data_IF_646409006751
#
_entry.id   IF_646409006751
#
_cell.length_a   1.000
_cell.length_b   1.000
_cell.length_c   1.000
_cell.angle_alpha   90.00
_cell.angle_beta   90.00
_cell.angle_gamma   90.00
#
_symmetry.space_group_name_H-M   'P 1'
#
loop_
_entity.id
_entity.type
_entity.pdbx_description
1 polymer ?
#
# COMPACT_ATOMS: atom_id res chain seq x y z
N UNK A 1 -7.65 37.11 3.72
CA UNK A 1 -8.98 37.02 2.76
C UNK A 1 -8.08 35.54 1.66
N UNK A 2 -8.91 34.61 1.36
CA UNK A 2 -8.48 33.14 0.71
C UNK A 2 -8.42 33.89 -1.10
N UNK A 3 -7.06 33.99 -1.74
CA UNK A 3 -6.93 34.00 -3.02
C UNK A 3 -6.96 32.82 -4.35
N UNK A 4 -8.18 32.67 -5.01
CA UNK A 4 -7.95 31.93 -5.82
C UNK A 4 -6.73 31.95 -6.42
N UNK A 5 -5.83 31.06 -7.12
CA UNK A 5 -4.48 30.86 -7.97
C UNK A 5 -4.86 29.58 -8.55
N UNK A 6 -4.74 30.07 -10.12
CA UNK A 6 -4.64 28.73 -10.97
C UNK A 6 -3.35 28.20 -10.87
N UNK A 7 -3.04 26.84 -10.78
CA UNK A 7 -2.05 26.26 -10.63
C UNK A 7 -2.05 24.79 -11.68
N UNK A 8 -1.10 24.51 -12.21
CA UNK A 8 -0.93 23.45 -12.90
C UNK A 8 -0.89 22.40 -12.34
N UNK A 9 -1.85 21.83 -12.48
CA UNK A 9 -1.85 20.15 -11.32
C UNK A 9 -1.95 18.74 -12.06
N UNK A 10 -1.17 18.07 -11.93
CA UNK A 10 -1.38 16.48 -12.78
C UNK A 10 -2.43 15.64 -11.38
N UNK A 11 -3.17 15.03 -12.27
CA UNK A 11 -3.63 13.79 -11.09
C UNK A 11 -2.95 12.77 -10.98
N UNK A 12 -3.06 11.92 -9.84
CA UNK A 12 -1.51 10.86 -9.32
C UNK A 12 -3.10 10.05 -8.84
N UNK A 13 -2.52 8.50 -9.57
CA UNK A 13 -3.81 7.09 -9.11
C UNK A 13 -2.74 5.94 -8.71
N UNK A 14 -2.67 5.65 -7.68
CA UNK A 14 -2.33 4.55 -7.12
C UNK A 14 -2.93 3.25 -6.92
N UNK A 15 -2.61 2.16 -7.36
CA UNK A 15 -3.70 0.61 -7.14
C UNK A 15 -2.41 -0.16 -6.66
N UNK A 16 -2.73 -0.83 -5.78
CA UNK A 16 -1.68 -2.35 -5.44
C UNK A 16 -3.13 -3.21 -4.82
N UNK A 17 -2.05 -4.24 -4.33
CA UNK A 17 -2.93 -5.37 -3.97
C UNK A 17 -2.59 -5.59 -2.51
N UNK A 18 -3.38 -5.54 -1.41
CA UNK A 18 -2.58 -6.15 -0.77
C UNK A 18 -3.77 -7.48 0.60
N UNK A 19 -3.04 -9.31 -0.70
CA UNK A 19 -3.70 -9.57 -0.49
C UNK A 19 -3.70 -10.50 1.02
N UNK A 20 -2.37 -11.19 0.85
CA UNK A 20 -2.16 -11.98 1.97
C UNK A 20 -2.26 -11.46 3.44
N UNK A 21 -1.99 -10.48 4.03
CA UNK A 21 -2.90 -9.76 5.38
C UNK A 21 -4.10 -9.64 5.15
N UNK A 22 -4.52 -9.47 4.24
CA UNK A 22 -6.12 -9.19 4.21
C UNK A 22 -7.00 -10.59 4.21
N UNK A 23 -6.59 -11.97 3.90
CA UNK A 23 -6.96 -13.13 4.01
C UNK A 23 -6.61 -13.77 5.20
N UNK A 24 -5.73 -13.35 6.23
CA UNK A 24 -5.26 -13.52 7.87
C UNK A 24 -5.83 -12.62 8.32
N UNK A 25 -5.94 -11.11 8.59
CA UNK A 25 -6.72 -10.50 9.40
C UNK A 25 -7.43 -9.35 8.55
N UNK A 26 -8.89 -10.00 8.26
CA UNK A 26 -8.97 -8.79 7.39
C UNK A 26 -9.34 -7.27 7.46
N UNK A 27 -9.54 -7.16 8.84
CA UNK A 27 -9.32 -5.54 9.36
C UNK A 27 -8.41 -4.72 9.52
N UNK A 28 -7.44 -5.02 9.46
CA UNK A 28 -5.68 -4.97 9.79
C UNK A 28 -5.28 -5.23 8.57
N UNK A 29 -5.14 -6.02 7.68
CA UNK A 29 -4.96 -6.00 6.29
C UNK A 29 -5.11 -5.02 5.04
N UNK A 30 -6.11 -5.07 5.85
CA UNK A 30 -7.30 -3.49 4.38
C UNK A 30 -6.93 -2.41 4.63
N UNK A 31 -6.95 -2.15 6.33
CA UNK A 31 -6.06 -0.58 6.58
C UNK A 31 -5.10 -0.60 6.18
N UNK A 32 -4.06 -1.59 7.08
CA UNK A 32 -2.61 -1.18 6.47
C UNK A 32 -2.01 -0.97 4.74
N UNK A 33 -3.03 -1.69 4.00
CA UNK A 33 -2.94 -2.11 2.45
C UNK A 33 -3.69 -0.03 1.94
N UNK A 34 -4.83 0.37 2.79
CA UNK A 34 -4.80 1.54 2.36
C UNK A 34 -3.42 2.62 2.97
N UNK A 35 -2.95 1.95 4.03
CA UNK A 35 -1.48 2.81 4.71
C UNK A 35 -0.68 2.97 3.40
N UNK A 36 -0.26 1.73 2.57
CA UNK A 36 0.85 1.41 2.04
C UNK A 36 0.29 2.36 0.32
N UNK A 37 -0.81 2.38 0.30
CA UNK A 37 -1.32 2.96 -0.84
C UNK A 37 -1.12 4.57 -1.02
N UNK A 38 -1.73 4.92 0.49
CA UNK A 38 -1.28 6.25 0.82
C UNK A 38 0.53 6.58 0.64
N UNK A 39 1.38 5.91 1.10
CA UNK A 39 2.35 6.21 0.59
C UNK A 39 3.34 6.39 -0.38
N UNK A 40 2.91 5.60 -0.86
CA UNK A 40 3.24 5.55 -2.48
C UNK A 40 2.50 6.40 -3.36
N UNK A 41 1.61 7.13 -3.15
CA UNK A 41 0.98 8.12 -3.87
C UNK A 41 1.52 9.34 -2.71
N UNK A 42 1.84 9.64 -2.14
CA UNK A 42 2.32 10.81 -1.42
C UNK A 42 4.09 10.68 -1.43
N UNK A 43 4.59 9.89 -2.07
CA UNK A 43 5.97 9.77 -2.63
C UNK A 43 6.06 10.15 -3.80
N UNK A 44 5.30 10.30 -4.64
CA UNK A 44 5.28 10.31 -5.90
C UNK A 44 5.66 11.84 -6.42
N UNK A 45 6.69 11.61 -7.27
CA UNK A 45 7.62 12.90 -7.49
C UNK A 45 8.06 13.28 -6.11
N UNK A 46 8.07 14.85 -6.23
CA UNK A 46 8.38 15.12 -4.92
C UNK A 46 7.36 15.77 -3.95
N UNK A 47 6.48 14.64 -3.79
CA UNK A 47 5.26 14.84 -2.70
C UNK A 47 3.88 15.09 -3.02
N UNK A 48 2.83 14.27 -3.35
CA UNK A 48 1.98 14.74 -3.70
C UNK A 48 1.20 14.51 -2.72
N UNK A 49 -0.29 15.00 -3.09
CA UNK A 49 -1.23 15.58 -2.37
C UNK A 49 -2.51 14.31 -2.36
N UNK A 50 -2.57 13.45 -1.66
CA UNK A 50 -3.39 12.29 -1.52
C UNK A 50 -5.05 13.27 -1.30
N UNK A 51 -5.99 12.79 -1.89
CA UNK A 51 -7.52 13.13 -1.92
C UNK A 51 -8.46 12.27 -1.36
N UNK A 52 -8.41 11.24 -1.72
CA UNK A 52 -9.25 9.71 -1.75
C UNK A 52 -9.00 8.62 -1.67
N UNK A 53 -9.07 7.64 -1.04
CA UNK A 53 -9.04 6.40 -0.92
C UNK A 53 -9.80 5.39 -1.74
N UNK A 54 -9.76 4.62 -1.89
CA UNK A 54 -10.77 3.40 -2.54
C UNK A 54 -10.52 2.10 -2.54
N UNK A 55 -11.10 1.15 -2.37
CA UNK A 55 -10.95 -0.04 -2.07
C UNK A 55 -12.12 -1.03 -2.60
N UNK A 56 -11.47 -2.37 -3.15
CA UNK A 56 -12.22 -3.86 -4.08
C UNK A 56 -11.61 -4.70 -3.55
N UNK A 57 -12.84 -5.92 -3.61
CA UNK A 57 -12.53 -7.05 -3.15
C UNK A 57 -13.29 -7.97 -3.95
N UNK A 58 -12.34 -8.77 -4.19
CA UNK A 58 -13.06 -10.59 -4.72
C UNK A 58 -12.36 -11.59 -3.96
N UNK A 59 -13.58 -12.44 -3.42
CA UNK A 59 -13.66 -13.48 -2.79
C UNK A 59 -14.48 -14.23 -3.10
N UNK A 60 -14.08 -15.49 -2.93
CA UNK A 60 -15.27 -16.90 -3.47
C UNK A 60 -16.88 -16.76 -2.62
N UNK A 61 -17.27 -17.35 -2.59
CA UNK A 61 -18.72 -17.61 -2.40
C UNK A 61 -19.05 -17.30 -0.92
N UNK A 62 -19.92 -16.11 -0.64
CA UNK A 62 -20.05 -15.38 0.63
C UNK A 62 -21.05 -16.45 2.07
N UNK A 63 -21.64 -17.89 0.98
CA UNK A 63 -22.68 -18.51 2.00
C UNK A 63 -23.27 -17.67 3.19
N UNK A 64 -23.94 -16.53 2.95
CA UNK A 64 -24.87 -15.80 4.13
C UNK A 64 -25.77 -16.20 4.55
N UNK A 65 -25.26 -16.62 6.01
CA UNK A 65 -27.04 -17.37 6.20
C UNK A 65 -27.86 -17.27 6.19
N UNK A 66 -29.22 -18.00 6.03
CA UNK A 66 -30.64 -17.91 5.58
C UNK A 66 -30.12 -16.71 3.81
N UNK A 67 -29.50 -16.94 3.44
CA UNK A 67 -29.55 -16.31 2.12
C UNK A 67 -28.68 -16.54 1.12
N UNK A 68 -28.28 -17.58 1.26
CA UNK A 68 -27.67 -18.66 0.13
C UNK A 68 -28.17 -18.56 -0.95
N UNK A 69 -27.14 -18.03 -2.00
CA UNK A 69 -27.59 -18.32 -3.49
C UNK A 69 -27.74 -19.48 -3.97
N UNK A 70 -28.28 -19.35 -4.94
CA UNK A 70 -29.01 -21.08 -6.04
C UNK A 70 -27.36 -21.40 -6.26
N UNK A 71 -26.55 -20.56 -7.05
CA UNK A 71 -24.93 -20.84 -7.36
C UNK A 71 -24.01 -21.32 -6.09
N UNK A 72 -24.53 -20.97 -4.70
CA UNK A 72 -23.62 -21.03 -3.87
C UNK A 72 -23.77 -22.79 -3.17
N UNK A 73 -24.91 -23.70 -3.82
CA UNK A 73 -25.54 -24.34 -3.07
C UNK A 73 -24.08 -25.77 -3.32
N UNK A 74 -23.42 -25.94 -4.10
CA UNK A 74 -22.54 -26.61 -4.00
C UNK A 74 -20.75 -26.68 -3.68
N UNK A 75 -20.70 -25.64 -2.71
CA UNK A 75 -19.35 -25.25 -2.69
C UNK A 75 -18.80 -26.31 -1.09
N UNK A 76 -17.91 -27.57 -1.62
CA UNK A 76 -17.85 -28.49 -0.60
C UNK A 76 -15.86 -27.81 -0.20
N UNK A 77 -15.54 -26.48 -0.46
CA UNK A 77 -14.38 -26.41 -0.41
C UNK A 77 -14.29 -25.65 1.03
N UNK A 78 -13.25 -26.71 2.28
CA UNK A 78 -12.87 -25.95 3.13
C UNK A 78 -11.53 -25.17 3.07
N UNK A 79 -12.42 -24.11 3.88
CA UNK A 79 -11.00 -23.11 3.74
C UNK A 79 -10.07 -23.67 4.92
N UNK A 80 -8.47 -23.05 4.80
CA UNK A 80 -7.87 -23.67 5.89
C UNK A 80 -7.74 -22.64 6.91
N UNK A 81 -7.67 -23.08 8.22
CA UNK A 81 -8.54 -22.65 9.59
C UNK A 81 -7.66 -20.69 9.76
N UNK A 82 -6.41 -20.84 8.91
CA UNK A 82 -6.06 -19.50 9.28
C UNK A 82 -6.57 -18.26 8.28
N UNK A 83 -7.37 -18.47 7.56
CA UNK A 83 -7.70 -17.74 5.84
C UNK A 83 -9.68 -17.16 6.45
N UNK A 84 -9.56 -15.89 6.46
CA UNK A 84 -10.92 -15.76 6.94
C UNK A 84 -11.76 -16.26 5.98
N UNK A 85 -13.16 -16.47 6.51
CA UNK A 85 -13.67 -16.72 5.48
C UNK A 85 -14.46 -15.36 4.35
N UNK A 86 -15.10 -15.89 3.09
CA UNK A 86 -15.52 -14.90 2.10
C UNK A 86 -16.02 -14.02 3.02
N UNK A 87 -17.42 -14.12 3.78
CA UNK A 87 -18.03 -13.16 4.43
C UNK A 87 -17.50 -12.30 5.29
N UNK A 88 -16.37 -13.05 5.90
CA UNK A 88 -15.87 -12.19 7.01
C UNK A 88 -14.89 -11.35 6.14
N UNK A 89 -14.22 -11.57 5.09
CA UNK A 89 -13.37 -11.00 4.18
C UNK A 89 -14.25 -9.48 3.92
N UNK A 90 -15.37 -9.43 3.20
CA UNK A 90 -16.51 -8.97 3.46
C UNK A 90 -17.04 -7.99 3.47
N UNK A 91 -16.74 -8.34 5.30
CA UNK A 91 -17.30 -7.26 6.23
C UNK A 91 -16.48 -6.56 6.67
N UNK A 92 -15.20 -7.01 6.82
CA UNK A 92 -14.67 -6.27 7.94
C UNK A 92 -13.39 -5.80 7.35
N UNK A 93 -13.04 -6.04 6.10
CA UNK A 93 -11.94 -5.74 4.83
C UNK A 93 -12.31 -4.02 4.58
N UNK A 94 -13.51 -4.21 4.12
CA UNK A 94 -13.82 -2.64 4.05
C UNK A 94 -14.11 -1.29 5.16
N UNK A 95 -14.38 -2.00 6.40
CA UNK A 95 -14.38 -1.23 7.41
C UNK A 95 -12.50 -1.11 8.11
N UNK A 96 -12.22 -1.59 8.02
CA UNK A 96 -10.71 -1.74 7.90
C UNK A 96 -9.78 -0.52 6.79
N UNK A 97 -10.88 -0.49 5.91
CA UNK A 97 -9.87 0.38 4.89
C UNK A 97 -10.36 1.54 5.00
N UNK A 98 -11.67 1.90 5.27
CA UNK A 98 -12.62 2.90 5.59
C UNK A 98 -11.56 3.41 6.57
N UNK A 99 -11.53 2.92 8.14
CA UNK A 99 -11.04 3.16 9.01
C UNK A 99 -9.46 4.07 8.97
N UNK A 100 -8.92 3.47 8.35
CA UNK A 100 -7.04 3.97 8.36
C UNK A 100 -7.60 5.15 7.35
N UNK A 101 -8.48 5.52 6.60
CA UNK A 101 -8.79 6.57 5.18
C UNK A 101 -9.02 7.91 6.51
N UNK A 102 -10.07 7.49 7.25
CA UNK A 102 -10.95 8.46 8.39
C UNK A 102 -9.65 8.81 9.26
N UNK A 103 -9.00 7.83 9.83
CA UNK A 103 -7.90 8.84 10.75
C UNK A 103 -6.68 9.14 10.44
N UNK A 104 -6.68 8.95 9.00
CA UNK A 104 -5.22 9.60 8.14
C UNK A 104 -6.29 10.88 7.60
N UNK A 105 -7.35 11.14 7.25
CA UNK A 105 -7.97 12.55 7.42
C UNK A 105 -8.84 12.85 5.78
N UNK A 106 -8.94 11.73 5.55
CA UNK A 106 -9.59 11.81 3.70
C UNK A 106 -10.54 10.73 3.35
N UNK A 107 -11.71 10.80 2.88
CA UNK A 107 -12.43 9.84 2.57
C UNK A 107 -12.21 8.56 2.33
N UNK A 108 -12.72 7.74 2.03
CA UNK A 108 -12.58 6.67 1.47
C UNK A 108 -13.81 6.06 0.66
N UNK A 109 -13.14 5.96 -0.23
CA UNK A 109 -15.06 5.15 -1.83
C UNK A 109 -14.74 3.96 -1.67
N UNK A 110 -15.85 3.52 -1.82
CA UNK A 110 -15.96 1.71 -2.12
C UNK A 110 -15.59 1.65 -3.49
N UNK A 111 -14.73 1.02 -3.85
CA UNK A 111 -14.33 0.56 -5.23
C UNK A 111 -15.17 0.02 -6.06
N UNK A 112 -15.69 -1.96 -5.72
CA UNK A 112 -15.97 -2.95 -6.11
C UNK A 112 -16.34 -3.76 -5.18
N UNK A 113 -17.37 -5.32 -5.31
CA UNK A 113 -16.82 -6.01 -4.58
C UNK A 113 -17.72 -7.14 -5.63
N UNK A 114 -16.34 -8.21 -5.35
CA UNK A 114 -16.73 -9.66 -6.58
C UNK A 114 -16.68 -10.52 -5.72
N UNK A 115 -17.93 -11.35 -6.63
CA UNK A 115 -17.20 -12.95 -5.90
C UNK A 115 -17.54 -14.10 -6.65
N UNK A 116 -16.56 -15.25 -7.00
CA UNK A 116 -16.53 -15.72 -8.20
C UNK A 116 -15.73 -17.43 -7.59
N UNK A 117 -16.86 -18.19 -7.67
CA UNK A 117 -16.68 -19.77 -7.13
C UNK A 117 -17.09 -20.70 -8.78
N UNK A 118 -16.20 -21.59 -9.48
CA UNK A 118 -16.79 -22.59 -10.05
C UNK A 118 -15.81 -24.01 -9.71
N UNK A 119 -16.99 -25.00 -9.64
CA UNK A 119 -16.33 -26.11 -9.88
C UNK A 119 -16.09 -26.51 -11.18
N UNK A 120 -14.75 -26.81 -11.58
CA UNK A 120 -14.28 -27.34 -13.09
C UNK A 120 -13.92 -28.39 -13.32
N UNK A 121 -13.97 -29.44 -12.08
CA UNK A 121 -13.99 -31.03 -12.00
C UNK A 121 -14.31 -31.16 -10.99
N UNK A 122 -14.46 -32.85 -10.77
CA UNK A 122 -14.85 -33.40 -9.38
C UNK A 122 -13.83 -32.90 -8.35
N UNK A 123 -14.14 -31.99 -7.44
CA UNK A 123 -13.25 -32.03 -6.71
C UNK A 123 -12.43 -30.72 -6.89
N UNK A 124 -12.26 -30.11 -8.17
CA UNK A 124 -11.37 -28.81 -8.39
C UNK A 124 -12.58 -27.83 -8.50
N UNK A 125 -11.97 -26.62 -7.69
CA UNK A 125 -12.51 -25.32 -7.85
C UNK A 125 -11.79 -24.34 -8.12
N UNK A 126 -12.18 -23.62 -9.06
CA UNK A 126 -11.76 -22.24 -9.27
C UNK A 126 -12.39 -20.99 -8.59
N UNK A 127 -11.41 -20.54 -7.55
CA UNK A 127 -12.51 -19.46 -6.94
C UNK A 127 -11.34 -18.41 -6.33
N UNK A 128 -11.53 -17.36 -5.25
CA UNK A 128 -10.93 -16.51 -5.14
C UNK A 128 -10.69 -16.75 -3.42
N UNK A 129 -10.75 -18.07 -2.86
CA UNK A 129 -10.41 -18.45 -1.69
C UNK A 129 -9.26 -17.38 -0.84
N UNK A 130 -7.68 -17.20 -1.44
CA UNK A 130 -7.18 -16.02 -0.97
C UNK A 130 -7.98 -14.95 -2.01
N UNK A 131 -8.07 -13.78 -0.88
CA UNK A 131 -8.97 -13.11 -1.50
C UNK A 131 -7.91 -12.34 -2.57
N UNK A 132 -9.05 -10.88 -3.83
CA UNK A 132 -7.98 -10.25 -3.94
C UNK A 132 -8.30 -9.10 -3.40
N UNK A 133 -7.51 -8.42 -2.65
CA UNK A 133 -7.98 -6.95 -1.76
C UNK A 133 -7.03 -5.91 -2.89
N UNK A 134 -7.89 -4.67 -3.16
CA UNK A 134 -7.38 -4.00 -3.85
C UNK A 134 -7.62 -2.54 -2.42
N UNK A 135 -6.06 -1.46 -2.71
CA UNK A 135 -5.83 -0.38 -2.12
C UNK A 135 -6.12 0.34 -3.03
N UNK A 136 -6.47 1.49 -3.16
CA UNK A 136 -6.60 2.35 -4.03
C UNK A 136 -6.33 3.68 -3.75
N UNK A 137 -6.03 4.97 -4.75
CA UNK A 137 -6.32 6.54 -4.00
C UNK A 137 -6.22 7.22 -5.28
N UNK A 138 -6.53 8.71 -5.26
CA UNK A 138 -6.47 9.57 -5.82
C UNK A 138 -6.12 10.97 -5.53
N UNK A 139 -4.76 11.58 -5.99
CA UNK A 139 -4.52 12.72 -5.46
C UNK A 139 -3.89 13.68 -6.45
N UNK A 140 -3.25 14.59 -6.39
CA UNK A 140 -2.84 15.98 -7.00
C UNK A 140 -1.35 16.20 -6.80
N UNK A 141 -0.90 16.74 -7.63
CA UNK A 141 0.69 16.84 -7.58
C UNK A 141 0.91 18.03 -8.40
N UNK A 142 1.42 19.22 -7.70
CA UNK A 142 1.71 20.43 -7.96
C UNK A 142 2.99 20.55 -9.68
N UNK A 143 2.66 20.69 -11.00
CA UNK A 143 3.68 20.65 -11.48
C UNK A 143 5.01 20.80 -11.66
N UNK A 144 5.49 21.92 -10.56
CA UNK A 144 7.02 22.05 -10.49
C UNK A 144 7.39 21.12 -9.28
N UNK A 145 7.04 19.92 -8.72
CA UNK A 145 7.33 18.56 -8.34
C UNK A 145 6.55 17.22 -8.79
N UNK A 146 6.14 17.32 -9.78
CA UNK A 146 5.59 15.83 -10.31
C UNK A 146 7.57 15.48 -11.05
N UNK A 147 8.48 15.78 -10.92
CA UNK A 147 9.52 15.02 -11.51
C UNK A 147 10.63 15.20 -9.93
N UNK A 148 11.15 14.15 -9.73
CA UNK A 148 12.40 13.83 -8.43
C UNK A 148 13.55 14.81 -9.17
N UNK A 149 14.34 15.63 -8.58
CA UNK A 149 15.48 15.77 -9.47
C UNK A 149 16.64 14.77 -8.74
N UNK A 150 17.92 14.84 -9.30
CA UNK A 150 19.00 14.31 -9.10
C UNK A 150 19.38 14.79 -7.76
N UNK A 151 19.69 13.42 -7.01
CA UNK A 151 20.38 13.68 -5.64
C UNK A 151 22.11 13.57 -6.27
N UNK A 152 22.84 14.83 -5.70
CA UNK A 152 23.89 14.88 -5.96
C UNK A 152 25.24 14.42 -4.40
N UNK A 153 26.16 14.54 -4.39
CA UNK A 153 27.04 13.72 -3.79
C UNK A 153 27.05 14.92 -2.53
N UNK A 154 26.78 13.90 -1.15
CA UNK A 154 26.94 14.69 0.17
C UNK A 154 25.20 15.31 0.55
N UNK A 155 24.46 14.92 -0.48
CA UNK A 155 23.21 14.96 0.06
C UNK A 155 22.68 13.87 1.33
N UNK A 156 21.80 14.55 2.08
CA UNK A 156 21.51 14.35 3.14
C UNK A 156 20.27 13.08 2.94
N UNK A 157 20.77 11.73 3.47
CA UNK A 157 19.55 10.66 3.81
C UNK A 157 18.79 10.83 4.86
N UNK A 158 17.43 10.86 4.68
CA UNK A 158 16.26 10.98 5.89
C UNK A 158 15.66 10.01 5.53
N UNK A 159 15.32 9.56 7.13
CA UNK A 159 14.31 8.62 7.61
C UNK A 159 13.23 9.62 8.05
N UNK A 160 11.68 9.33 7.79
CA UNK A 160 10.50 10.93 8.23
C UNK A 160 9.46 9.35 8.70
N UNK A 161 9.35 9.55 10.05
CA UNK A 161 8.50 8.98 10.50
C UNK A 161 8.24 8.21 11.59
N UNK A 162 7.75 6.83 11.65
CA UNK A 162 7.41 6.07 12.53
C UNK A 162 9.57 5.41 13.10
N UNK A 163 9.44 4.27 14.25
CA UNK A 163 10.72 4.13 14.64
C UNK A 163 10.85 2.49 14.06
N UNK A 164 11.86 1.82 13.91
CA UNK A 164 11.95 0.38 13.03
C UNK A 164 10.98 -0.16 14.33
N UNK A 165 10.53 -1.11 14.23
CA UNK A 165 9.75 -2.58 15.28
C UNK A 165 10.05 -3.53 14.19
N UNK A 166 10.30 -4.56 15.04
CA UNK A 166 9.72 -6.09 14.87
C UNK A 166 8.51 -6.15 14.10
N UNK A 167 8.48 -5.88 12.96
CA UNK A 167 7.07 -6.19 11.73
C UNK A 167 7.14 -6.59 10.78
N UNK A 168 6.81 -7.65 10.27
CA UNK A 168 6.64 -7.89 8.36
C UNK A 168 8.37 -8.21 8.07
N UNK A 169 9.07 -8.67 9.34
CA UNK A 169 10.04 -9.37 8.64
C UNK A 169 10.08 -10.20 7.81
N UNK A 170 10.33 -9.97 6.21
CA UNK A 170 10.14 -11.30 5.37
C UNK A 170 8.53 -11.30 4.35
N UNK A 171 7.75 -10.31 4.98
CA UNK A 171 6.69 -9.86 4.33
C UNK A 171 6.04 -10.40 2.85
N UNK A 172 6.86 -9.15 2.58
CA UNK A 172 6.79 -9.17 1.07
C UNK A 172 6.87 -10.49 0.19
N UNK A 173 8.30 -11.55 0.60
CA UNK A 173 8.31 -12.92 0.55
C UNK A 173 7.11 -13.93 0.26
N UNK A 174 6.50 -13.80 2.06
CA UNK A 174 5.63 -14.59 2.34
C UNK A 174 4.30 -14.43 1.90
N UNK A 175 3.98 -13.01 1.15
CA UNK A 175 3.08 -12.87 0.47
C UNK A 175 3.12 -13.16 -0.87
N UNK A 176 4.56 -13.65 -2.21
CA UNK A 176 4.66 -14.41 -3.09
C UNK A 176 4.28 -15.58 -3.06
N UNK A 177 4.48 -16.52 -1.65
CA UNK A 177 4.76 -18.06 -1.67
C UNK A 177 3.27 -18.30 -1.73
N UNK A 178 2.99 -19.39 -2.04
CA UNK A 178 1.53 -20.51 -1.64
C UNK A 178 1.20 -20.58 -0.25
N UNK A 179 0.20 -20.42 0.23
CA UNK A 179 -0.34 -20.59 1.21
C UNK A 179 -0.24 -22.13 1.49
N UNK A 180 1.49 -22.84 2.45
CA UNK A 180 1.30 -23.71 2.79
C UNK A 180 1.32 -24.17 4.39
N UNK A 181 1.11 -25.21 5.23
CA UNK A 181 0.47 -25.19 6.11
C UNK A 181 1.71 -25.25 7.66
N UNK A 182 3.13 -24.61 7.06
CA UNK A 182 3.95 -25.10 7.91
C UNK A 182 4.37 -23.17 8.68
N UNK A 183 3.62 -22.13 8.33
CA UNK A 183 3.82 -21.03 8.47
C UNK A 183 3.32 -20.25 9.13
N UNK A 184 2.65 -20.41 10.15
CA UNK A 184 1.46 -20.23 11.40
C UNK A 184 2.26 -18.85 12.04
N UNK A 185 3.64 -18.88 12.70
CA UNK A 185 4.41 -17.76 13.41
C UNK A 185 4.74 -16.88 12.15
N UNK A 186 4.95 -17.21 11.10
CA UNK A 186 5.46 -15.88 10.15
C UNK A 186 4.23 -14.98 9.43
N UNK A 187 2.93 -15.87 9.68
CA UNK A 187 2.01 -15.68 8.79
C UNK A 187 1.52 -14.60 9.64
N UNK A 188 1.21 -14.44 11.25
CA UNK A 188 1.16 -13.70 11.53
C UNK A 188 1.74 -12.45 11.94
N UNK A 189 3.18 -12.99 11.87
CA UNK A 189 4.27 -11.73 11.44
C UNK A 189 4.41 -10.75 10.69
N UNK A 190 3.52 -11.22 9.54
CA UNK A 190 3.69 -10.42 8.33
C UNK A 190 2.24 -9.77 8.32
N UNK A 191 0.96 -9.45 9.41
CA UNK A 191 0.14 -8.75 9.61
C UNK A 191 0.34 -7.14 10.25
N UNK A 192 0.72 -6.38 9.82
CA UNK A 192 1.18 -4.69 10.17
C UNK A 192 0.38 -4.06 11.17
N UNK A 193 1.08 -3.49 11.50
CA UNK A 193 -0.04 -2.65 12.72
C UNK A 193 -0.32 -1.34 12.51
N UNK A 194 -0.97 -0.55 11.92
CA UNK A 194 -1.26 0.43 11.35
C UNK A 194 -0.94 1.73 12.19
N UNK A 195 -0.59 2.70 12.05
CA UNK A 195 -0.74 4.12 12.55
C UNK A 195 -0.88 5.32 11.73
N UNK A 196 -2.40 5.21 11.48
CA UNK A 196 -2.63 6.33 10.11
C UNK A 196 -1.78 8.16 10.63
N UNK A 197 -1.94 8.11 11.85
CA UNK A 197 -1.83 9.39 12.77
C UNK A 197 -0.54 9.81 12.18
N UNK A 198 0.63 8.70 12.45
CA UNK A 198 1.87 9.15 12.29
C UNK A 198 2.08 9.22 10.27
N UNK A 199 1.26 8.60 9.85
CA UNK A 199 1.44 8.99 8.62
C UNK A 199 0.48 10.30 8.06
N UNK A 200 -0.88 10.20 8.67
CA UNK A 200 -0.84 12.13 8.70
C UNK A 200 0.12 12.88 8.89
N UNK A 201 0.97 12.89 9.93
CA UNK A 201 2.14 13.66 10.20
C UNK A 201 3.32 13.92 8.98
N UNK A 202 3.41 12.91 8.53
CA UNK A 202 4.78 12.60 7.58
C UNK A 202 4.07 13.46 5.94
N UNK A 203 2.62 13.33 5.94
CA UNK A 203 1.80 13.95 4.93
C UNK A 203 1.73 15.64 5.08
N UNK A 204 1.72 16.00 6.06
CA UNK A 204 1.90 17.09 6.83
C UNK A 204 3.54 18.02 6.53
N UNK A 205 4.59 17.14 6.66
CA UNK A 205 5.83 17.75 6.47
C UNK A 205 5.92 17.70 4.84
N UNK A 206 5.47 16.79 4.28
CA UNK A 206 5.66 16.28 2.63
C UNK A 206 4.93 17.67 1.95
N UNK A 207 3.73 17.46 2.70
CA UNK A 207 3.13 19.02 2.07
C UNK A 207 3.75 20.57 2.29
N UNK A 208 3.80 20.52 3.56
CA UNK A 208 4.73 21.89 3.76
C UNK A 208 5.85 22.06 3.08
N UNK A 209 6.71 20.78 3.10
CA UNK A 209 7.78 21.02 1.98
C UNK A 209 7.99 21.34 0.66
N UNK A 210 6.61 20.74 -0.34
CA UNK A 210 6.13 20.37 -1.20
C UNK A 210 5.08 22.08 -1.79
N UNK A 211 4.63 22.85 -0.70
CA UNK A 211 4.44 23.91 -0.77
C UNK A 211 5.49 24.99 -0.79
N UNK A 212 6.76 25.23 -0.29
CA UNK A 212 7.74 26.14 -0.08
C UNK A 212 7.51 26.83 -1.43
N UNK A 213 8.46 27.97 -1.69
CA UNK A 213 8.60 28.32 -3.12
C UNK A 213 9.47 27.63 -3.86
N UNK A 214 10.71 27.13 -3.14
CA UNK A 214 11.22 26.04 -3.70
C UNK A 214 10.95 24.71 -2.83
N UNK A 215 10.92 23.95 -2.94
CA UNK A 215 10.86 22.54 -2.69
C UNK A 215 11.67 21.80 -1.96
N UNK A 216 11.84 21.78 -0.66
CA UNK A 216 13.66 21.55 -0.47
C UNK A 216 13.47 19.70 -0.56
N UNK A 217 12.62 18.94 -0.74
CA UNK A 217 12.97 17.61 -1.16
C UNK A 217 13.67 17.22 -2.97
N UNK A 218 13.94 17.00 -2.36
CA UNK A 218 14.98 16.43 -3.82
C UNK A 218 14.41 15.06 -4.61
N UNK A 219 14.54 13.82 -3.81
CA UNK A 219 13.70 12.63 -4.22
C UNK A 219 13.39 12.47 -2.82
N UNK A 220 12.06 11.19 -2.97
CA UNK A 220 11.67 10.80 -1.57
C UNK A 220 11.03 9.20 -2.33
N UNK A 221 11.43 8.59 -1.65
CA UNK A 221 10.51 7.35 -1.62
C UNK A 221 9.71 6.49 -0.40
N UNK A 222 8.45 5.94 -0.53
CA UNK A 222 8.37 5.20 0.85
C UNK A 222 9.00 4.22 1.15
N UNK A 223 8.73 3.84 2.77
CA UNK A 223 9.02 2.46 3.33
C UNK A 223 7.98 1.25 3.16
N UNK A 224 8.03 0.93 2.22
CA UNK A 224 7.28 -0.40 2.03
C UNK A 224 7.57 -1.79 2.07
N UNK A 225 7.23 -3.07 1.54
CA UNK A 225 8.04 -4.14 1.49
C UNK A 225 9.76 -4.47 1.39
N UNK A 226 10.32 -5.27 2.22
CA UNK A 226 11.63 -5.73 2.53
C UNK A 226 12.05 -4.09 3.43
N UNK A 227 11.02 -3.26 3.96
CA UNK A 227 11.82 -1.80 4.77
C UNK A 227 12.78 -0.99 4.62
N UNK A 228 13.72 -0.54 5.02
CA UNK A 228 14.49 0.54 4.44
C UNK A 228 15.75 0.03 3.41
N UNK A 229 15.76 -1.46 3.24
CA UNK A 229 16.92 -2.28 2.86
C UNK A 229 16.25 -2.46 1.01
N UNK A 230 15.03 -2.16 1.04
CA UNK A 230 14.61 -2.07 -0.66
C UNK A 230 14.35 -0.47 -0.66
N UNK A 231 14.05 0.44 0.13
CA UNK A 231 13.73 2.15 -0.30
C UNK A 231 15.10 3.08 0.16
N UNK A 232 16.10 2.50 0.53
CA UNK A 232 16.97 3.54 0.65
C UNK A 232 17.80 3.30 -0.93
N UNK A 233 18.17 2.20 -1.30
CA UNK A 233 18.97 1.78 -2.71
C UNK A 233 18.23 2.43 -3.34
N UNK A 234 17.11 2.39 -3.73
CA UNK A 234 15.81 2.52 -4.86
C UNK A 234 15.89 4.11 -4.87
N UNK A 235 15.85 4.99 -3.72
CA UNK A 235 16.29 6.52 -3.70
C UNK A 235 17.57 6.77 -4.19
N UNK A 236 18.39 6.35 -3.96
CA UNK A 236 19.75 6.71 -4.57
C UNK A 236 20.19 5.95 -6.04
N UNK A 237 19.67 4.65 -6.50
CA UNK A 237 19.63 4.45 -7.80
C UNK A 237 19.26 5.12 -8.69
N UNK A 238 17.98 5.90 -8.55
CA UNK A 238 17.25 6.96 -9.45
C UNK A 238 18.24 7.49 -9.99
N UNK A 239 19.10 8.14 -9.44
CA UNK A 239 20.27 9.22 -9.50
C UNK A 239 21.13 8.81 -10.13
N UNK A 240 21.89 7.31 -10.03
CA UNK A 240 22.99 6.04 -10.65
C UNK A 240 23.84 6.83 -9.25
N UNK A 241 23.38 7.21 -7.92
CA UNK A 241 24.73 7.40 -6.82
C UNK A 241 24.47 5.94 -5.63
N UNK A 242 25.37 6.04 -4.91
CA UNK A 242 25.85 5.60 -3.92
C UNK A 242 25.39 6.18 -2.48
N UNK A 243 25.67 5.12 -1.53
CA UNK A 243 24.96 5.89 -0.18
C UNK A 243 26.17 5.49 0.82
N UNK A 244 26.23 6.13 1.82
CA UNK A 244 26.81 5.43 3.05
C UNK A 244 25.75 5.91 4.10
N UNK A 245 24.84 4.70 5.03
CA UNK A 245 24.37 5.11 5.97
C UNK A 245 24.73 3.79 7.27
N UNK A 246 24.65 5.22 7.92
CA UNK A 246 24.99 4.32 9.49
C UNK A 246 23.68 3.89 10.16
N UNK A 247 23.50 2.98 10.27
CA UNK A 247 22.67 2.21 11.27
C UNK A 247 22.50 2.27 12.34
N UNK A 248 23.11 3.14 13.13
CA UNK A 248 23.41 3.57 15.11
C UNK A 248 22.00 4.34 15.17
N UNK A 249 22.26 5.25 13.85
CA UNK A 249 21.08 6.98 13.49
C UNK A 249 19.63 6.78 13.15
N UNK A 250 19.13 5.12 12.92
CA UNK A 250 18.05 4.71 12.01
C UNK A 250 17.51 4.70 14.22
N UNK A 251 16.14 5.39 13.71
CA UNK A 251 15.49 5.00 14.96
C UNK A 251 14.37 4.37 15.48
N UNK A 252 14.43 3.26 16.17
CA UNK A 252 14.28 2.16 16.86
C UNK A 252 13.27 2.34 17.65
N UNK A 253 12.14 1.56 18.05
CA UNK A 253 11.34 1.26 19.08
C UNK A 253 11.81 0.18 20.34
N UNK A 254 12.94 -0.65 19.74
CA UNK A 254 13.05 -1.74 20.99
C UNK A 254 15.07 -2.12 20.32
N UNK A 255 15.71 -1.65 21.70
CA UNK A 255 17.11 -1.67 21.62
C UNK A 255 17.81 -3.09 21.33
N UNK A 256 16.28 -4.26 21.34
CA UNK A 256 17.07 -5.54 20.89
C UNK A 256 17.02 -5.78 19.60
N UNK A 257 16.82 -5.30 19.01
CA UNK A 257 16.97 -5.18 17.39
C UNK A 257 17.93 -5.49 16.75
N UNK A 258 18.53 -6.62 16.66
CA UNK A 258 19.64 -6.66 15.40
C UNK A 258 19.80 -5.81 14.04
N UNK A 259 20.92 -6.01 13.72
CA UNK A 259 21.53 -5.19 12.29
C UNK A 259 20.21 -5.44 11.13
N UNK A 260 20.18 -6.85 11.16
CA UNK A 260 19.16 -7.49 9.73
C UNK A 260 17.75 -6.64 10.59
N UNK A 261 17.38 -6.58 11.78
CA UNK A 261 15.77 -6.69 12.09
C UNK A 261 15.62 -5.26 11.56
N UNK A 262 16.63 -4.78 12.31
CA UNK A 262 16.31 -2.45 11.77
C UNK A 262 16.27 -2.79 10.54
N UNK A 263 17.37 -3.44 9.38
CA UNK A 263 17.18 -2.80 8.19
C UNK A 263 16.40 -3.10 7.28
N UNK A 264 15.83 -4.73 7.43
CA UNK A 264 14.61 -5.30 7.05
C UNK A 264 13.11 -5.35 7.17
N UNK A 265 13.17 -4.86 8.47
CA UNK A 265 11.64 -4.67 8.69
C UNK A 265 10.78 -3.61 7.66
N UNK A 266 9.35 -4.10 8.30
CA UNK A 266 8.57 -3.67 7.20
C UNK A 266 8.11 -2.48 8.15
N UNK A 267 8.26 -2.03 9.29
CA UNK A 267 7.33 -1.30 9.67
C UNK A 267 6.88 0.40 8.87
N UNK A 268 5.54 0.26 9.14
CA UNK A 268 5.04 1.46 8.32
C UNK A 268 5.07 2.56 8.56
N UNK A 269 4.45 3.90 8.02
CA UNK A 269 4.41 5.18 8.43
C UNK A 269 5.62 6.01 8.31
N UNK A 270 6.76 5.50 7.50
CA UNK A 270 7.96 5.77 6.86
C UNK A 270 8.03 6.12 5.70
N UNK A 271 8.80 7.25 5.48
CA UNK A 271 9.66 7.89 4.37
C UNK A 271 11.47 7.93 4.32
N UNK A 272 11.79 7.51 3.11
CA UNK A 272 12.72 7.74 3.04
C UNK A 272 13.26 9.22 1.92
N UNK A 273 13.94 10.23 1.98
CA UNK A 273 13.82 11.25 1.21
C UNK A 273 15.72 12.09 1.09
N UNK A 274 15.82 12.22 0.25
CA UNK A 274 17.05 13.38 0.21
C UNK A 274 16.62 15.04 0.11
N UNK A 275 17.80 15.30 0.69
CA UNK A 275 17.91 17.01 0.84
C UNK A 275 19.17 17.38 0.67
N UNK A 276 18.99 18.86 0.67
CA UNK A 276 20.40 19.08 1.10
C UNK A 276 20.76 19.75 2.05
N UNK A 277 21.82 19.44 2.39
CA UNK A 277 22.66 19.59 3.41
C UNK A 277 22.31 20.87 4.18
N UNK A 278 22.30 22.41 3.98
CA UNK A 278 22.04 23.33 3.54
C UNK A 278 20.49 24.10 3.90
N UNK A 279 19.40 22.79 3.54
CA UNK A 279 18.15 22.70 3.64
C UNK A 279 17.69 22.21 5.25
N UNK A 280 18.69 21.47 6.11
CA UNK A 280 18.48 20.48 7.14
C UNK A 280 17.56 21.62 8.56
N UNK A 281 17.94 22.92 8.25
CA UNK A 281 17.68 23.69 9.34
C UNK A 281 15.93 23.58 9.09
N UNK A 282 15.35 24.34 7.85
CA UNK A 282 14.33 24.52 7.54
C UNK A 282 13.42 22.81 7.65
N UNK A 283 13.72 21.52 7.32
CA UNK A 283 13.03 20.72 7.49
C UNK A 283 12.84 20.25 8.74
N UNK A 284 14.35 21.09 9.73
CA UNK A 284 13.79 20.01 11.08
C UNK A 284 12.89 21.08 11.74
N UNK A 285 12.34 22.73 11.76
CA UNK A 285 11.63 23.54 12.10
C UNK A 285 10.38 22.79 11.61
N UNK A 286 10.10 22.17 10.31
CA UNK A 286 8.96 21.86 9.74
C UNK A 286 8.38 20.43 10.83
N UNK A 287 9.47 19.43 10.89
CA UNK A 287 9.25 18.44 11.36
C UNK A 287 8.67 18.27 12.79
N UNK A 288 9.53 19.25 13.35
CA UNK A 288 9.34 19.97 14.94
C UNK A 288 7.54 20.14 14.99
N UNK A 289 7.52 21.54 13.94
CA UNK A 289 5.40 21.94 13.92
C UNK A 289 4.91 20.75 13.63
N UNK A 290 4.84 20.03 12.88
CA UNK A 290 3.99 19.02 12.60
C UNK A 290 3.97 17.65 13.73
N UNK A 291 5.00 17.42 14.70
CA UNK A 291 5.24 16.48 15.81
C UNK A 291 5.40 15.47 14.82
N UNK A 292 6.23 15.47 13.73
CA UNK A 292 7.36 13.71 13.01
C UNK A 292 8.30 13.90 12.91
N UNK A 293 8.80 12.80 13.97
CA UNK A 293 9.75 12.07 13.81
C UNK A 293 10.39 11.93 12.37
N UNK A 294 12.49 12.46 12.68
CA UNK A 294 12.84 12.23 11.83
C UNK A 294 14.78 12.14 12.14
N UNK A 295 14.73 11.65 11.37
CA UNK A 295 16.68 11.17 11.03
C UNK A 295 17.50 11.38 10.19
N UNK A 296 18.86 11.94 10.03
CA UNK A 296 19.68 11.61 8.99
C UNK A 296 20.30 10.71 9.16
N UNK A 297 20.34 9.33 8.44
CA UNK A 297 20.83 8.60 8.73
C UNK A 297 22.03 8.33 7.62
N UNK A 298 22.23 9.28 6.92
CA UNK A 298 23.78 8.70 6.09
C UNK A 298 23.73 9.99 4.80
N UNK A 299 24.63 9.95 3.73
CA UNK A 299 24.45 10.89 2.63
C UNK A 299 24.63 10.14 1.56
N UNK A 300 24.38 10.62 0.37
CA UNK A 300 24.69 9.75 -0.94
C UNK A 300 26.22 9.90 -1.20
N UNK A 301 26.57 9.02 -2.45
CA UNK A 301 28.30 9.47 -2.72
C UNK A 301 28.17 9.27 -4.36
N UNK A 302 29.22 9.99 -4.74
CA UNK A 302 29.25 9.77 -6.06
C UNK A 302 29.90 8.24 -6.95
N UNK A 303 30.50 7.45 -5.82
CA UNK A 303 30.57 6.04 -5.60
C UNK A 303 29.83 5.70 -5.75
N UNK A 304 29.21 4.47 -6.97
CA UNK A 304 28.32 3.69 -7.29
C UNK A 304 28.33 2.78 -6.04
N UNK A 305 28.57 2.51 -4.87
CA UNK A 305 28.54 1.41 -3.65
C UNK A 305 27.54 1.76 -2.53
N UNK A 306 27.22 0.93 -2.18
CA UNK A 306 25.97 1.03 -0.40
C UNK A 306 26.79 0.45 0.17
N UNK A 307 26.99 1.36 1.17
CA UNK A 307 27.76 1.26 2.17
C UNK A 307 26.40 1.38 3.66
N UNK A 308 26.16 0.37 4.12
CA UNK A 308 25.49 0.06 5.64
C UNK A 308 26.57 -0.31 6.76
N UNK A 309 26.77 0.39 7.69
CA UNK A 309 27.61 0.31 8.75
C UNK A 309 27.46 1.17 10.06
N UNK A 310 28.22 0.47 11.40
CA UNK A 310 28.16 1.28 12.02
C UNK A 310 29.57 2.32 12.49
N UNK A 311 29.96 2.16 13.99
CA UNK A 311 31.20 2.97 13.75
C UNK A 311 32.59 1.91 14.22
N UNK A 312 32.30 0.59 14.09
CA UNK A 312 33.37 -0.87 14.17
C UNK A 312 33.06 -1.12 12.85
N UNK A 313 31.95 -1.64 12.19
CA UNK A 313 31.84 -2.70 11.19
C UNK A 313 31.12 -2.18 9.96
N UNK A 314 31.67 -2.86 9.00
CA UNK A 314 30.69 -2.70 7.97
C UNK A 314 29.73 -4.05 7.76
N UNK A 315 28.21 -3.44 7.57
CA UNK A 315 27.45 -4.90 7.42
C UNK A 315 27.14 -5.30 5.82
N UNK A 316 27.12 -3.94 4.89
CA UNK A 316 27.02 -4.49 3.47
C UNK A 316 28.17 -3.28 2.99
N UNK A 317 28.46 -3.49 2.05
CA UNK A 317 29.39 -2.80 1.38
C UNK A 317 29.68 -3.72 -0.14
N UNK A 318 28.60 -2.83 -1.20
CA UNK A 318 27.98 -3.57 -1.96
C UNK A 318 27.79 -2.97 -3.52
N UNK A 319 28.89 -3.24 -4.78
CA UNK A 319 27.79 -1.94 -5.82
C UNK A 319 27.04 -2.09 -5.95
N UNK A 320 26.55 -1.14 -6.73
CA UNK A 320 24.79 -0.41 -6.96
C UNK A 320 24.23 -1.44 -8.11
N UNK A 321 25.33 -2.19 -8.98
CA UNK A 321 24.86 -2.67 -10.09
C UNK A 321 24.52 -4.05 -9.88
N UNK A 322 25.38 -4.92 -8.78
CA UNK A 322 24.72 -5.87 -7.58
C UNK A 322 23.49 -5.87 -7.53
N UNK A 323 23.33 -4.73 -6.52
CA UNK A 323 21.74 -4.44 -6.16
C UNK A 323 20.39 -4.55 -7.26
N UNK A 324 20.97 -3.86 -8.56
CA UNK A 324 20.30 -3.48 -9.41
C UNK A 324 20.51 -4.32 -11.06
N UNK A 325 21.53 -4.71 -11.17
CA UNK A 325 22.01 -5.11 -12.17
C UNK A 325 20.81 -5.78 -13.31
N UNK A 326 21.10 -5.76 -14.66
CA UNK A 326 20.26 -6.66 -15.79
C UNK A 326 19.67 -7.49 -15.25
N UNK A 327 18.36 -6.80 -15.36
CA UNK A 327 16.91 -8.52 -15.23
C UNK A 327 16.91 -9.10 -16.51
N UNK A 328 17.15 -10.53 -16.93
CA UNK A 328 17.64 -11.18 -17.65
C UNK A 328 16.34 -11.08 -18.64
N UNK A 329 16.38 -11.14 -20.09
CA UNK A 329 14.70 -10.66 -20.72
C UNK A 329 14.22 -12.62 -20.32
N UNK A 330 12.78 -12.60 -20.06
CA UNK A 330 12.16 -13.24 -19.89
C UNK A 330 10.95 -13.83 -21.10
N UNK A 331 11.25 -14.66 -22.37
CA UNK A 331 10.22 -14.83 -22.91
C UNK A 331 9.75 -15.78 -22.86
N UNK A 332 8.34 -15.19 -22.87
CA UNK A 332 6.75 -16.05 -22.59
C UNK A 332 5.84 -16.33 -24.23
N UNK A 333 5.78 -17.82 -24.00
CA UNK A 333 5.45 -17.97 -26.00
C UNK A 333 4.28 -18.75 -25.19
N UNK A 334 3.14 -17.90 -25.66
CA UNK A 334 1.71 -18.40 -25.49
C UNK A 334 1.08 -18.59 -26.42
N UNK A 335 -0.26 -19.68 -26.85
CA UNK A 335 -0.93 -19.89 -27.57
C UNK A 335 -2.28 -19.83 -26.99
N UNK A 336 -3.13 -19.06 -28.10
CA UNK A 336 -4.76 -18.67 -28.10
C UNK A 336 -5.30 -19.65 -28.06
N UNK A 337 -6.01 -20.10 -27.83
CA UNK A 337 -7.47 -21.28 -28.31
C UNK A 337 -8.70 -20.31 -28.62
N UNK A 338 -9.00 -20.30 -29.66
CA UNK A 338 -10.49 -19.67 -30.16
C UNK A 338 -11.37 -20.87 -29.07
N UNK A 339 -12.24 -20.24 -27.83
CA UNK A 339 -13.38 -20.84 -27.43
C UNK A 339 -14.59 -20.60 -28.19
N UNK A 340 -15.02 -21.65 -28.78
CA UNK A 340 -16.73 -21.86 -29.76
C UNK A 340 -17.15 -21.30 -28.32
N UNK A 341 -17.90 -20.21 -28.12
CA UNK A 341 -19.43 -19.25 -27.70
C UNK A 341 -20.46 -20.29 -28.37
N UNK A 342 -21.26 -21.59 -27.65
CA UNK A 342 -21.98 -21.69 -28.05
C UNK A 342 -23.29 -20.41 -27.25
N UNK A 343 -24.30 -20.11 -27.86
CA UNK A 343 -25.19 -19.33 -27.81
C UNK A 343 -25.54 -19.69 -26.21
N UNK A 344 -26.05 -18.63 -25.84
CA UNK A 344 -26.96 -18.95 -24.33
C UNK A 344 -28.49 -18.85 -25.03
N UNK A 345 -28.97 -20.37 -24.24
CA UNK A 345 -30.51 -19.86 -24.43
C UNK A 345 -31.57 -19.54 -23.66
N UNK A 346 -32.00 -18.27 -23.81
CA UNK A 346 -32.61 -17.56 -23.12
C UNK A 346 -34.03 -17.84 -22.65
N UNK A 347 -35.01 -19.07 -23.53
CA UNK A 347 -36.20 -19.11 -23.50
C UNK A 347 -37.01 -19.43 -22.30
N UNK A 348 -36.27 -20.20 -21.14
CA UNK A 348 -36.93 -20.05 -19.72
C UNK A 348 -36.59 -19.03 -19.12
N UNK A 349 -36.10 -18.16 -19.15
CA UNK A 349 -36.08 -17.03 -17.78
C UNK A 349 -37.53 -15.66 -18.16
N UNK A 350 -38.14 -15.64 -17.11
CA UNK A 350 -38.72 -14.62 -16.36
C UNK A 350 -38.01 -13.41 -15.86
N UNK A 351 -38.46 -11.67 -16.59
CA UNK A 351 -37.46 -10.74 -16.23
C UNK A 351 -37.86 -10.76 -14.96
N UNK A 352 -39.09 -10.90 -14.47
CA UNK A 352 -39.10 -10.43 -12.29
C UNK A 352 -37.88 -11.60 -11.50
N UNK A 353 -37.83 -13.08 -11.95
CA UNK A 353 -36.82 -13.66 -11.89
C UNK A 353 -35.62 -13.49 -11.82
N UNK A 354 -34.98 -12.72 -13.27
CA UNK A 354 -33.90 -11.81 -13.26
C UNK A 354 -33.57 -11.24 -12.71
N UNK A 355 -34.23 -10.06 -12.70
CA UNK A 355 -34.14 -8.91 -12.20
C UNK A 355 -33.82 -9.34 -10.26
N UNK A 356 -34.77 -9.52 -9.58
CA UNK A 356 -34.38 -10.03 -7.91
C UNK A 356 -32.76 -10.47 -7.80
N UNK A 357 -32.59 -11.85 -8.79
CA UNK A 357 -31.24 -12.35 -8.81
C UNK A 357 -29.85 -11.11 -9.05
N UNK A 358 -30.27 -10.60 -9.58
CA UNK A 358 -29.12 -9.35 -10.40
C UNK A 358 -28.73 -8.68 -9.07
N UNK A 359 -29.92 -8.27 -8.46
CA UNK A 359 -30.29 -7.21 -7.97
C UNK A 359 -30.08 -7.58 -5.87
N UNK A 360 -29.98 -9.02 -6.60
CA UNK A 360 -29.34 -9.51 -5.05
C UNK A 360 -27.87 -9.92 -5.00
N UNK A 361 -26.89 -10.18 -6.31
CA UNK A 361 -25.82 -9.99 -6.42
C UNK A 361 -24.67 -9.44 -5.59
N UNK A 362 -23.68 -9.61 -4.64
CA UNK A 362 -23.10 -8.74 -4.02
C UNK A 362 -22.14 -7.77 -4.77
N UNK A 363 -22.17 -7.40 -6.06
CA UNK A 363 -21.13 -6.71 -6.98
C UNK A 363 -22.71 -5.65 -7.42
N UNK A 364 -23.87 -6.05 -6.76
CA UNK A 364 -24.87 -5.29 -7.31
C UNK A 364 -25.50 -4.24 -6.09
N UNK A 365 -25.81 -5.57 -5.04
CA UNK A 365 -26.51 -5.14 -4.27
C UNK A 365 -26.28 -3.52 -3.53
N UNK A 366 -27.15 -3.30 -2.12
CA UNK A 366 -26.74 -1.88 -1.68
C UNK A 366 -25.45 -2.48 -0.91
N UNK A 367 -24.31 -1.22 -0.47
CA UNK A 367 -23.22 -1.63 0.05
C UNK A 367 -23.56 0.12 1.30
N UNK A 368 -24.83 0.21 0.95
CA UNK A 368 -24.94 1.63 2.05
C UNK A 368 -24.45 1.73 3.44
N UNK A 369 -24.50 0.62 4.69
CA UNK A 369 -24.06 0.47 5.33
C UNK A 369 -22.38 0.22 5.51
N UNK A 370 -21.79 0.01 4.35
CA UNK A 370 -20.46 0.54 4.66
C UNK A 370 -19.78 1.65 4.38
N UNK A 371 -20.74 2.43 3.22
CA UNK A 371 -20.51 3.70 3.00
C UNK A 371 -20.54 4.80 3.61
N UNK A 372 -21.51 4.34 4.96
CA UNK A 372 -21.92 5.14 5.91
C UNK A 372 -21.30 4.92 7.10
N UNK A 373 -20.33 4.01 7.49
CA UNK A 373 -19.38 4.20 8.31
C UNK A 373 -18.32 5.09 8.66
N UNK A 374 -17.58 4.94 7.68
CA UNK A 374 -16.76 6.10 7.50
C UNK A 374 -17.54 7.31 7.45
N UNK A 375 -16.63 8.57 8.35
CA UNK A 375 -16.89 10.13 7.90
C UNK A 375 -16.91 10.51 6.62
N UNK A 376 -17.82 10.34 5.52
CA UNK A 376 -17.34 10.32 4.36
C UNK A 376 -17.42 12.25 3.90
N UNK A 377 -17.51 13.01 4.18
CA UNK A 377 -16.64 14.43 4.94
C UNK A 377 -15.66 14.68 5.41
N UNK A 378 -14.91 13.60 5.84
CA UNK A 378 -13.98 13.99 6.38
C UNK A 378 -12.55 14.80 5.56
N UNK A 379 -11.98 15.21 6.40
CA UNK A 379 -10.97 16.65 5.94
C UNK A 379 -11.44 17.36 4.87
N UNK A 380 -13.10 17.28 4.82
CA UNK A 380 -13.81 18.81 4.24
C UNK A 380 -13.45 18.63 2.61
N UNK A 381 -13.15 17.55 1.98
CA UNK A 381 -13.03 17.38 0.57
C UNK A 381 -14.08 17.32 -0.43
N UNK A 382 -15.09 16.68 0.51
CA UNK A 382 -16.03 16.41 -0.27
C UNK A 382 -17.24 17.34 -0.41
N UNK A 383 -17.20 17.68 -1.84
CA UNK A 383 -18.07 18.65 -2.69
C UNK A 383 -19.43 18.13 -2.78
N UNK A 384 -20.11 17.22 -3.08
CA UNK A 384 -20.75 16.54 -3.19
C UNK A 384 -21.33 15.09 -2.75
N UNK A 385 -22.10 14.71 -1.68
CA UNK A 385 -22.62 13.09 -1.04
C UNK A 385 -22.81 12.34 -2.58
N UNK A 386 -22.53 10.88 -2.54
CA UNK A 386 -22.97 10.46 -3.08
C UNK A 386 -24.16 9.52 -3.55
N UNK A 387 -25.09 10.46 -2.61
CA UNK A 387 -26.81 10.09 -2.82
C UNK A 387 -27.55 11.09 -3.49
N UNK A 388 -27.30 12.42 -3.75
CA UNK A 388 -27.34 13.41 -4.50
C UNK A 388 -27.58 13.14 -5.35
#
# INVERSE_FOLDING_TARGET
>A
SYVYKDTDTHSVIKVETHNHPTAISPFSGAATGSGGEIRDEAATGRGSKTKAGLCGFNVSNLNIPGFEQPWEKNSSVSYPERIATALEIMVEGPLGASSYNNEFGRPCLVGYFRTFEQEISSNSYYGYHKPIMIAGGFGAIDNKNYKKLNIEDSDLIIVLGGPSMLVGLGGGAASSKHSSTKNEDLDFASVQRENPEMERRCQEVIDRCSNLLKNIIISIHDVGAGGLSNAVPELVNDSKKGAVIDITKIPIADKSLTPLEIWCNESQERYVLSIKGDDIGIFETICQRENCPFSVIGYATDNQTFILKNDSESYIDLPMELLFGEKGEQQISVNSSTIDQNGYDYSGFKFDDCLQKVLSLPSVASKQFLITIGDRSVGGLTVQDQFI
#
